data_IF_090253340251
#
_entry.id   IF_090253340251
#
_cell.length_a   1.000
_cell.length_b   1.000
_cell.length_c   1.000
_cell.angle_alpha   90.00
_cell.angle_beta   90.00
_cell.angle_gamma   90.00
#
_symmetry.space_group_name_H-M   'P 1'
#
loop_
_entity.id
_entity.type
_entity.pdbx_description
1 polymer ?
#
# COMPACT_ATOMS: atom_id res chain seq x y z
N UNK A 1 -12.84 16.88 -19.16
CA UNK A 1 -12.45 15.40 -17.93
C UNK A 1 -11.47 14.79 -18.64
N UNK A 2 -10.39 15.10 -17.67
CA UNK A 2 -9.43 14.14 -17.70
C UNK A 2 -9.74 12.57 -17.77
N UNK A 3 -9.38 12.00 -18.81
CA UNK A 3 -9.60 10.50 -19.01
C UNK A 3 -8.47 9.76 -18.78
N UNK A 4 -8.91 8.50 -18.25
CA UNK A 4 -8.00 7.37 -18.09
C UNK A 4 -7.19 7.40 -18.99
N UNK A 5 -6.10 7.39 -19.06
CA UNK A 5 -4.98 6.93 -20.29
C UNK A 5 -4.21 6.03 -19.45
N UNK A 6 -3.82 4.75 -20.26
CA UNK A 6 -3.03 3.59 -20.31
C UNK A 6 -1.37 4.15 -20.25
N UNK A 7 -1.35 4.26 -19.48
CA UNK A 7 0.53 5.04 -19.34
C UNK A 7 1.55 3.66 -19.05
N UNK A 8 1.16 2.61 -18.31
CA UNK A 8 1.75 1.33 -18.04
C UNK A 8 1.32 0.23 -18.96
N UNK A 9 2.24 -0.71 -19.51
CA UNK A 9 1.72 -2.09 -19.52
C UNK A 9 2.72 -2.93 -19.09
N UNK A 10 2.26 -4.34 -18.85
CA UNK A 10 3.34 -5.08 -18.16
C UNK A 10 2.70 -6.16 -18.46
N UNK A 11 3.28 -7.64 -17.74
CA UNK A 11 2.44 -8.94 -17.17
C UNK A 11 3.78 -9.59 -15.92
N UNK A 12 2.96 -10.30 -15.61
CA UNK A 12 2.78 -10.65 -13.43
C UNK A 12 3.98 -11.90 -14.41
N UNK A 13 5.01 -11.72 -13.83
CA UNK A 13 6.05 -12.48 -13.56
C UNK A 13 6.06 -13.74 -12.82
N UNK A 14 6.90 -14.76 -12.60
CA UNK A 14 6.73 -15.66 -11.88
C UNK A 14 7.38 -15.43 -10.43
N UNK A 15 8.79 -14.32 -10.14
CA UNK A 15 9.40 -13.86 -9.16
C UNK A 15 8.39 -12.87 -8.49
N UNK A 16 7.09 -12.80 -9.09
CA UNK A 16 5.67 -11.68 -8.03
C UNK A 16 4.91 -12.31 -7.43
N UNK A 17 5.28 -14.13 -7.44
CA UNK A 17 3.80 -14.99 -7.38
C UNK A 17 4.14 -15.25 -5.94
N UNK A 18 3.25 -15.02 -4.93
CA UNK A 18 3.68 -15.55 -3.42
C UNK A 18 3.14 -17.03 -3.41
N UNK A 19 3.26 -17.68 -2.20
CA UNK A 19 3.02 -18.85 -1.68
C UNK A 19 1.32 -19.51 -2.05
N UNK A 20 0.23 -18.53 -2.42
CA UNK A 20 -0.73 -18.66 -2.43
C UNK A 20 -1.16 -18.55 -4.21
N UNK A 21 -0.03 -18.57 -4.85
CA UNK A 21 0.06 -18.88 -6.31
C UNK A 21 -0.66 -17.51 -7.07
N UNK A 22 -0.89 -16.51 -6.32
CA UNK A 22 -0.85 -15.14 -7.35
C UNK A 22 -0.04 -13.84 -6.68
N UNK A 23 -0.15 -12.82 -7.63
CA UNK A 23 0.39 -11.93 -7.48
C UNK A 23 1.03 -11.11 -6.36
N UNK A 24 2.02 -11.33 -5.92
CA UNK A 24 2.35 -10.31 -3.74
C UNK A 24 1.35 -9.40 -3.46
N UNK A 25 0.97 -8.81 -2.94
CA UNK A 25 0.63 -7.45 -2.64
C UNK A 25 1.71 -6.44 -2.65
N UNK A 26 3.22 -6.67 -2.76
CA UNK A 26 3.94 -5.80 -2.87
C UNK A 26 4.44 -5.27 -4.10
N UNK A 27 3.74 -6.05 -5.58
CA UNK A 27 4.21 -5.88 -6.60
C UNK A 27 3.18 -5.09 -6.97
N UNK A 28 1.73 -4.92 -6.78
CA UNK A 28 1.20 -4.48 -7.14
C UNK A 28 0.98 -2.67 -6.66
N UNK A 29 1.71 -2.43 -5.88
CA UNK A 29 2.36 -1.07 -5.35
C UNK A 29 3.76 -0.77 -6.03
N UNK A 30 4.48 -1.81 -6.81
CA UNK A 30 5.85 -1.80 -7.41
C UNK A 30 5.07 -0.76 -8.78
N UNK A 31 4.38 -2.03 -9.15
CA UNK A 31 3.89 -1.60 -11.02
C UNK A 31 3.19 -0.18 -10.53
N UNK A 32 2.14 0.16 -9.95
CA UNK A 32 1.87 1.45 -9.68
C UNK A 32 2.33 2.68 -9.57
N UNK A 33 3.67 2.52 -8.45
CA UNK A 33 4.44 3.82 -8.12
C UNK A 33 5.50 3.94 -9.72
N UNK A 34 5.72 3.07 -10.59
CA UNK A 34 6.32 2.68 -12.15
C UNK A 34 5.23 3.84 -12.69
N UNK A 35 3.99 3.41 -12.95
CA UNK A 35 2.91 3.98 -13.43
C UNK A 35 2.84 5.11 -13.56
N UNK A 36 3.10 5.47 -11.91
CA UNK A 36 2.60 7.16 -11.80
C UNK A 36 4.00 8.18 -12.00
N UNK A 37 5.38 7.31 -12.04
CA UNK A 37 6.31 8.28 -12.17
C UNK A 37 6.00 8.71 -13.86
N UNK A 38 5.89 7.45 -14.43
CA UNK A 38 5.54 7.47 -16.48
C UNK A 38 4.36 8.45 -16.39
N UNK A 39 3.13 8.63 -15.97
CA UNK A 39 2.07 9.58 -15.81
C UNK A 39 2.59 10.77 -15.54
N UNK A 40 3.73 11.38 -14.28
CA UNK A 40 4.04 12.70 -14.03
C UNK A 40 5.10 13.11 -14.99
N UNK A 41 5.89 12.12 -15.48
CA UNK A 41 6.40 12.52 -16.52
C UNK A 41 6.07 12.66 -18.36
N UNK A 42 4.76 12.25 -18.27
CA UNK A 42 3.93 12.54 -19.47
C UNK A 42 2.85 14.02 -19.21
N UNK A 43 3.09 13.97 -18.20
CA UNK A 43 2.70 15.49 -18.00
C UNK A 43 3.37 16.43 -17.79
N UNK A 44 4.59 16.14 -17.72
CA UNK A 44 5.50 16.85 -17.69
C UNK A 44 6.08 17.91 -16.20
N UNK A 45 5.46 16.86 -15.33
CA UNK A 45 6.06 17.60 -13.87
C UNK A 45 6.77 17.01 -13.42
N UNK A 46 7.77 16.02 -14.28
CA UNK A 46 8.88 15.70 -13.94
C UNK A 46 9.88 15.22 -15.51
N UNK A 47 10.72 15.71 -15.45
CA UNK A 47 12.00 15.92 -16.88
C UNK A 47 12.80 14.48 -16.09
N UNK A 48 13.08 13.88 -17.47
CA UNK A 48 14.30 13.45 -17.31
C UNK A 48 15.69 14.41 -17.36
N UNK A 49 16.56 13.85 -16.03
CA UNK A 49 17.04 12.75 -15.66
C UNK A 49 16.12 12.74 -13.97
N UNK A 50 15.69 13.63 -14.20
CA UNK A 50 15.13 13.72 -12.57
C UNK A 50 14.07 12.05 -12.21
N UNK A 51 13.97 11.71 -11.20
CA UNK A 51 12.53 10.97 -10.88
C UNK A 51 11.29 11.65 -10.08
N UNK A 52 10.31 11.31 -9.94
CA UNK A 52 9.34 11.47 -8.71
C UNK A 52 9.73 11.78 -7.69
N UNK A 53 10.55 11.19 -6.27
CA UNK A 53 10.98 11.44 -5.54
C UNK A 53 11.89 12.69 -5.74
N UNK A 54 12.35 13.32 -6.38
CA UNK A 54 13.38 14.21 -6.60
C UNK A 54 12.59 15.42 -6.20
N UNK A 55 11.13 15.58 -6.62
CA UNK A 55 9.99 17.03 -6.95
C UNK A 55 8.45 16.58 -5.67
N UNK A 56 8.62 15.12 -5.08
CA UNK A 56 7.42 14.77 -4.80
C UNK A 56 7.33 14.11 -3.56
N UNK A 57 7.32 14.01 -2.42
CA UNK A 57 6.98 13.11 -1.34
C UNK A 57 6.45 12.51 -0.72
N UNK A 58 6.13 11.34 -1.13
CA UNK A 58 4.74 10.07 -1.30
C UNK A 58 4.12 10.09 0.32
N UNK A 59 3.17 10.69 0.58
CA UNK A 59 2.36 11.41 2.02
C UNK A 59 1.58 10.04 2.44
N UNK A 60 0.77 9.64 1.17
CA UNK A 60 -0.48 8.69 1.83
C UNK A 60 -0.26 7.82 0.30
N UNK A 61 -0.67 6.83 0.81
CA UNK A 61 -0.78 5.40 0.02
C UNK A 61 -2.29 4.47 0.40
N UNK A 62 -3.25 4.79 -0.67
CA UNK A 62 -4.51 3.97 -0.62
C UNK A 62 -4.90 3.10 -1.69
N UNK A 63 -5.15 1.80 -1.05
CA UNK A 63 -5.07 0.73 -2.41
C UNK A 63 -6.15 -0.21 -1.73
N UNK A 64 -7.10 -0.62 -2.70
CA UNK A 64 -8.05 -1.23 -2.84
C UNK A 64 -7.84 -2.78 -4.11
N UNK A 65 -7.83 -3.81 -3.66
CA UNK A 65 -7.42 -5.07 -4.20
C UNK A 65 -9.39 -5.73 -4.83
N UNK A 66 -8.89 -5.88 -5.95
CA UNK A 66 -10.48 -6.02 -6.36
C UNK A 66 -10.39 -7.93 -6.90
N UNK A 67 -9.70 -8.40 -7.39
CA UNK A 67 -9.02 -9.15 -8.07
C UNK A 67 -7.73 -9.97 -8.28
N UNK A 68 -7.50 -10.92 -7.64
CA UNK A 68 -6.40 -11.75 -8.02
C UNK A 68 -5.50 -11.41 -9.66
N UNK A 69 -4.23 -11.21 -9.44
CA UNK A 69 -3.40 -11.58 -10.72
C UNK A 69 -2.77 -12.93 -10.75
N UNK A 70 -1.99 -13.54 -11.88
CA UNK A 70 -1.40 -14.62 -11.63
C UNK A 70 -0.15 -14.67 -12.72
N UNK A 71 0.47 -15.66 -12.57
CA UNK A 71 1.54 -15.43 -13.73
C UNK A 71 1.24 -15.39 -14.91
N UNK A 72 2.03 -15.02 -15.73
CA UNK A 72 1.35 -14.24 -16.95
C UNK A 72 0.24 -13.40 -17.60
N UNK A 73 -0.38 -13.13 -17.08
CA UNK A 73 -1.76 -12.10 -16.87
C UNK A 73 -1.07 -10.78 -17.48
N UNK A 74 -1.33 -10.62 -18.64
CA UNK A 74 -0.99 -9.01 -19.44
C UNK A 74 -2.08 -8.42 -18.46
N UNK A 75 -1.38 -6.69 -18.17
CA UNK A 75 -2.12 -5.79 -17.38
C UNK A 75 -1.85 -4.44 -18.42
N UNK A 76 -2.55 -3.36 -18.05
CA UNK A 76 -2.12 -1.87 -18.17
C UNK A 76 -2.85 -0.97 -16.90
N UNK A 77 -1.97 -0.19 -16.20
CA UNK A 77 -2.34 0.70 -15.54
C UNK A 77 -2.96 1.91 -16.43
N UNK A 78 -3.88 2.28 -15.98
CA UNK A 78 -4.26 3.27 -16.53
C UNK A 78 -4.10 4.65 -15.21
N UNK A 79 -4.17 6.05 -15.53
CA UNK A 79 -3.80 6.39 -14.65
C UNK A 79 -4.46 8.43 -14.94
N UNK A 80 -4.93 9.12 -14.18
CA UNK A 80 -5.53 10.34 -13.93
C UNK A 80 -4.86 11.25 -12.77
N UNK A 81 -4.80 12.80 -13.37
CA UNK A 81 -4.57 13.66 -12.23
C UNK A 81 -6.24 13.55 -11.36
N UNK A 82 -6.54 13.16 -10.38
CA UNK A 82 -7.35 13.32 -9.09
C UNK A 82 -7.45 14.69 -8.84
N UNK A 83 -6.24 15.56 -8.19
CA UNK A 83 -6.30 16.72 -7.75
C UNK A 83 -4.89 17.59 -7.96
N UNK A 84 -5.17 18.43 -7.80
CA UNK A 84 -4.03 19.48 -7.49
C UNK A 84 -4.10 20.88 -7.30
N UNK A 85 -3.23 20.81 -5.96
CA UNK A 85 -3.21 22.01 -5.14
C UNK A 85 -2.17 22.87 -4.73
N UNK A 86 -2.36 23.84 -4.26
CA UNK A 86 -0.71 24.54 -4.16
C UNK A 86 0.19 23.50 -2.89
N UNK A 87 -0.02 22.80 -2.16
CA UNK A 87 0.10 22.02 -1.17
C UNK A 87 0.33 20.21 -1.52
N UNK A 88 -0.31 20.07 -2.50
CA UNK A 88 -0.59 18.22 -3.02
C UNK A 88 -0.76 18.46 -4.22
N UNK A 89 -0.37 17.12 -4.81
CA UNK A 89 -1.06 16.44 -5.73
C UNK A 89 -1.81 14.42 -5.56
N UNK A 90 -3.07 14.29 -6.46
CA UNK A 90 -3.94 13.08 -5.77
C UNK A 90 -3.54 12.38 -7.10
N UNK A 91 -2.56 11.60 -7.33
CA UNK A 91 -2.66 10.86 -8.74
C UNK A 91 -3.46 9.62 -8.60
N UNK A 92 -4.65 9.46 -9.39
CA UNK A 92 -5.61 8.11 -9.14
C UNK A 92 -5.25 6.85 -10.49
N UNK A 93 -5.32 5.82 -9.78
CA UNK A 93 -4.44 4.89 -11.20
C UNK A 93 -5.96 3.24 -10.86
N UNK A 94 -5.97 2.86 -12.02
CA UNK A 94 -6.28 1.29 -12.27
C UNK A 94 -5.48 0.61 -12.30
N UNK A 95 -5.23 -0.66 -12.03
CA UNK A 95 -4.59 -1.72 -12.73
C UNK A 95 -5.75 -2.57 -13.51
N UNK A 96 -5.68 -2.95 -14.77
CA UNK A 96 -6.46 -3.88 -15.40
C UNK A 96 -5.97 -4.72 -16.11
N UNK A 97 -6.70 -5.97 -15.67
CA UNK A 97 -6.03 -7.40 -16.57
C UNK A 97 -6.31 -7.06 -17.84
N UNK A 98 -5.81 -7.04 -18.94
CA UNK A 98 -6.02 -7.28 -20.42
C UNK A 98 -6.47 -8.61 -20.87
N UNK A 99 -6.34 -9.90 -20.03
CA UNK A 99 -6.86 -11.14 -20.26
C UNK A 99 -8.53 -11.04 -19.85
N UNK A 100 -9.22 -10.76 -19.00
CA UNK A 100 -10.36 -10.68 -18.21
C UNK A 100 -10.89 -9.56 -18.24
N UNK A 101 -10.44 -8.18 -18.88
CA UNK A 101 -10.86 -6.76 -19.18
C UNK A 101 -11.69 -6.31 -17.49
N UNK A 102 -10.92 -7.09 -16.67
CA UNK A 102 -11.17 -6.69 -15.15
C UNK A 102 -10.56 -5.60 -14.49
N UNK A 103 -11.33 -4.82 -13.43
CA UNK A 103 -9.88 -4.05 -12.38
C UNK A 103 -9.28 -4.73 -11.43
N UNK A 104 -8.21 -5.25 -11.34
CA UNK A 104 -7.55 -5.61 -10.49
C UNK A 104 -7.41 -5.14 -8.83
N UNK A 105 -6.88 -4.12 -8.87
CA UNK A 105 -6.67 -2.81 -8.21
C UNK A 105 -6.59 -1.84 -8.67
N UNK A 106 -7.09 -0.79 -7.28
CA UNK A 106 -6.93 0.59 -8.09
C UNK A 106 -6.13 1.48 -6.62
N UNK A 107 -5.51 2.49 -7.00
CA UNK A 107 -4.56 3.33 -5.98
C UNK A 107 -4.81 4.63 -5.87
N UNK A 108 -5.17 5.13 -4.61
CA UNK A 108 -4.55 6.68 -4.55
C UNK A 108 -3.38 7.29 -4.18
N UNK A 109 -2.43 7.85 -4.81
CA UNK A 109 -1.24 8.41 -4.08
C UNK A 109 -2.06 10.22 -3.99
N UNK A 110 -1.19 10.43 -2.73
CA UNK A 110 -0.77 11.71 -2.33
C UNK A 110 0.54 12.29 -2.18
N UNK A 111 0.69 12.93 -2.90
CA UNK A 111 2.31 13.57 -2.57
C UNK A 111 2.24 14.90 -1.91
N UNK A 112 2.93 15.32 -1.41
CA UNK A 112 3.67 16.83 -1.25
C UNK A 112 4.58 17.36 -1.78
N UNK A 113 5.08 18.63 -2.09
CA UNK A 113 6.33 19.19 -3.30
C UNK A 113 6.91 18.83 -1.77
N UNK A 114 8.08 18.16 -2.26
CA UNK A 114 9.60 18.29 -1.65
C UNK A 114 9.90 19.92 -1.83
N UNK A 115 10.53 20.31 -0.35
CA UNK A 115 10.97 21.74 -0.45
C UNK A 115 11.71 22.30 -1.13
N UNK A 116 11.95 23.28 -1.71
CA UNK A 116 13.01 24.26 -2.36
C UNK A 116 13.09 24.04 -4.03
N UNK A 117 12.13 23.31 -4.54
CA UNK A 117 11.25 23.03 -5.82
C UNK A 117 10.81 24.35 -6.62
N UNK A 118 11.05 25.83 -6.96
CA UNK A 118 10.71 26.56 -7.27
C UNK A 118 10.19 26.62 -8.71
N UNK A 119 10.65 25.66 -9.41
CA UNK A 119 10.37 24.95 -10.90
C UNK A 119 8.98 24.66 -11.41
N UNK A 120 8.72 23.76 -9.85
CA UNK A 120 7.69 23.20 -10.25
C UNK A 120 6.19 23.94 -10.34
N UNK A 121 7.05 24.61 -9.88
CA UNK A 121 5.38 25.91 -9.73
C UNK A 121 4.84 26.47 -10.94
N UNK A 122 5.81 26.59 -11.83
CA UNK A 122 5.66 27.03 -13.19
C UNK A 122 4.74 25.80 -14.06
N UNK A 123 5.78 24.79 -14.19
CA UNK A 123 4.84 23.60 -14.65
C UNK A 123 3.71 23.54 -14.25
N UNK A 124 3.40 23.34 -12.79
CA UNK A 124 2.24 22.96 -12.04
C UNK A 124 1.04 24.41 -12.57
N UNK A 125 1.19 25.59 -12.72
CA UNK A 125 0.26 26.98 -13.09
C UNK A 125 -0.23 26.12 -14.33
N UNK A 126 0.45 25.97 -15.59
CA UNK A 126 0.14 25.68 -16.76
C UNK A 126 -0.89 24.20 -16.81
N UNK A 127 -0.74 23.58 -15.52
CA UNK A 127 -1.75 22.40 -15.51
C UNK A 127 -2.65 22.35 -15.05
N UNK A 128 -2.85 23.70 -13.73
CA UNK A 128 -3.84 24.04 -13.18
C UNK A 128 -5.21 24.72 -14.07
N UNK A 129 -4.49 24.90 -14.69
CA UNK A 129 -4.99 26.07 -16.02
C UNK A 129 -5.85 25.15 -16.85
N UNK A 130 -5.25 24.19 -16.65
CA UNK A 130 -6.07 22.83 -17.67
C UNK A 130 -6.91 21.71 -16.80
N UNK A 131 -6.36 22.08 -15.68
CA UNK A 131 -7.76 21.00 -14.77
C UNK A 131 -8.30 22.37 -13.82
N UNK A 132 -9.68 21.48 -14.45
CA UNK A 132 -10.62 22.53 -13.62
C UNK A 132 -10.97 22.31 -11.99
N UNK A 133 -10.42 23.39 -11.20
CA UNK A 133 -10.54 23.37 -9.94
C UNK A 133 -11.89 22.63 -9.51
N UNK A 134 -12.69 21.37 -9.45
CA UNK A 134 -13.62 20.57 -9.60
C UNK A 134 -13.10 19.36 -8.73
N UNK A 135 -13.19 19.70 -7.24
CA UNK A 135 -12.65 18.74 -6.22
C UNK A 135 -13.53 17.48 -6.73
N UNK A 136 -12.84 16.95 -7.51
CA UNK A 136 -14.03 15.25 -8.62
C UNK A 136 -13.59 14.77 -7.46
N UNK A 137 -15.02 13.76 -6.96
CA UNK A 137 -14.86 12.81 -6.11
C UNK A 137 -15.40 11.40 -6.42
N UNK A 138 -13.91 10.83 -5.43
CA UNK A 138 -13.33 9.77 -6.02
C UNK A 138 -13.78 8.63 -6.33
N UNK A 139 -12.94 8.10 -7.35
CA UNK A 139 -13.85 6.88 -8.66
C UNK A 139 -14.17 5.91 -7.53
N UNK A 140 -15.39 5.24 -8.07
CA UNK A 140 -15.85 4.27 -7.24
C UNK A 140 -14.98 3.28 -6.66
N UNK A 141 -14.44 2.44 -7.19
CA UNK A 141 -12.90 1.85 -6.88
C UNK A 141 -11.87 2.55 -5.89
N UNK A 142 -12.00 3.60 -5.53
CA UNK A 142 -11.12 4.40 -4.44
C UNK A 142 -11.96 4.88 -3.51
N UNK A 143 -13.04 4.42 -3.33
CA UNK A 143 -14.23 4.60 -2.16
C UNK A 143 -13.23 3.54 -0.78
N UNK A 144 -12.92 3.67 0.30
CA UNK A 144 -12.47 3.08 1.28
C UNK A 144 -13.72 2.37 2.24
N UNK A 145 -14.04 1.27 2.17
CA UNK A 145 -15.15 0.86 2.26
C UNK A 145 -14.92 -0.32 4.09
N UNK A 146 -13.76 -0.55 4.14
CA UNK A 146 -13.96 -1.51 5.43
C UNK A 146 -12.59 -0.55 6.72
N UNK A 147 -11.87 0.21 6.21
CA UNK A 147 -10.96 1.07 6.79
C UNK A 147 -11.29 1.92 7.62
N UNK A 148 -11.31 1.80 8.97
CA UNK A 148 -11.82 2.74 10.05
C UNK A 148 -11.20 4.17 10.36
N UNK A 149 -9.60 4.23 9.12
CA UNK A 149 -9.12 5.22 9.28
C UNK A 149 -7.57 4.96 9.97
N UNK A 150 -6.72 5.56 9.87
CA UNK A 150 -5.59 5.59 10.31
C UNK A 150 -5.28 6.39 11.71
N UNK A 151 -4.88 5.05 12.81
CA UNK A 151 -4.99 5.17 13.74
C UNK A 151 -4.07 7.02 14.30
N UNK A 152 -4.27 7.41 15.78
CA UNK A 152 -3.62 8.89 15.85
C UNK A 152 -1.72 8.93 16.02
N UNK A 153 -1.52 9.47 14.67
CA UNK A 153 -0.01 9.17 14.57
C UNK A 153 0.36 10.23 15.65
N UNK A 154 -0.08 10.71 16.65
CA UNK A 154 1.06 11.98 17.15
C UNK A 154 1.70 10.42 18.54
N UNK A 155 1.71 9.58 18.34
CA UNK A 155 1.79 8.42 19.36
C UNK A 155 3.80 8.78 19.27
N UNK A 156 3.79 8.13 20.05
CA UNK A 156 5.61 8.11 20.07
C UNK A 156 5.98 7.01 20.16
N UNK A 157 7.01 6.33 19.43
CA UNK A 157 8.24 5.50 19.45
C UNK A 157 8.15 4.75 20.39
N UNK A 158 8.13 5.45 22.06
CA UNK A 158 8.05 4.76 23.11
C UNK A 158 6.58 4.42 23.40
N UNK A 159 5.45 4.91 23.13
CA UNK A 159 4.08 4.13 23.19
C UNK A 159 3.68 3.12 22.52
N UNK A 160 4.33 2.77 21.05
CA UNK A 160 4.06 1.72 20.51
C UNK A 160 4.82 0.96 20.73
N UNK A 161 6.43 0.51 20.91
CA UNK A 161 7.63 -0.22 21.28
C UNK A 161 6.73 -0.86 22.81
N UNK A 162 7.07 -0.46 23.82
CA UNK A 162 6.42 -0.76 25.04
C UNK A 162 5.08 -1.41 25.40
N UNK A 163 4.36 -1.10 24.16
CA UNK A 163 2.89 -1.81 24.57
C UNK A 163 2.82 -3.45 24.09
N UNK A 164 2.15 -3.27 25.46
CA UNK A 164 1.56 -5.26 24.92
C UNK A 164 0.79 -5.65 24.23
N UNK A 165 -0.13 -4.28 24.11
CA UNK A 165 -0.95 -4.20 22.90
C UNK A 165 -0.90 -5.28 21.12
N UNK A 166 0.84 -4.35 21.33
CA UNK A 166 1.40 -4.31 19.52
C UNK A 166 1.79 -5.55 19.59
N UNK A 167 1.66 -6.56 18.59
CA UNK A 167 2.90 -7.82 18.56
C UNK A 167 3.67 -7.16 17.73
N UNK A 168 4.71 -7.47 17.84
CA UNK A 168 6.09 -7.75 17.09
C UNK A 168 5.75 -8.63 15.79
N UNK A 169 6.06 -8.31 14.95
CA UNK A 169 5.56 -8.91 13.72
C UNK A 169 6.44 -9.18 12.96
N UNK A 170 7.32 -8.45 12.36
CA UNK A 170 8.66 -7.93 12.25
C UNK A 170 9.92 -7.21 12.24
N UNK A 171 11.22 -7.96 12.79
CA UNK A 171 12.50 -7.39 13.03
C UNK A 171 13.91 -7.57 12.17
N UNK A 172 13.85 -6.43 11.66
CA UNK A 172 15.44 -6.63 10.26
C UNK A 172 15.97 -5.60 10.05
N UNK A 173 16.63 -5.59 9.02
CA UNK A 173 17.44 -4.75 8.62
C UNK A 173 16.93 -4.03 7.36
N UNK A 174 16.46 -2.85 6.74
CA UNK A 174 16.26 -1.97 5.89
C UNK A 174 16.87 -2.64 4.45
N UNK A 175 16.16 -3.16 3.92
CA UNK A 175 16.72 -4.02 2.17
C UNK A 175 15.55 -3.24 1.37
N UNK A 176 16.38 -2.59 0.48
CA UNK A 176 15.44 -2.14 -0.57
C UNK A 176 15.63 -3.48 -2.03
N UNK A 177 14.58 -3.49 -2.33
CA UNK A 177 14.21 -4.75 -3.45
C UNK A 177 14.03 -3.82 -5.02
N UNK A 178 13.00 -2.40 -4.73
CA UNK A 178 12.87 -1.93 -5.80
C UNK A 178 13.63 -0.48 -6.14
N UNK A 179 13.78 -0.21 -5.32
CA UNK A 179 14.64 1.60 -5.65
C UNK A 179 16.41 1.08 -5.31
N UNK A 180 16.93 0.99 -7.05
CA UNK A 180 18.25 0.75 -6.87
C UNK A 180 19.10 2.51 -6.56
N UNK A 181 18.02 3.53 -7.07
CA UNK A 181 18.74 4.93 -6.97
C UNK A 181 18.99 5.73 -5.95
N UNK A 182 17.99 5.36 -4.87
CA UNK A 182 18.22 6.19 -3.83
C UNK A 182 18.26 5.42 -2.40
N UNK A 183 19.27 5.68 -1.55
CA UNK A 183 19.90 4.79 -0.82
C UNK A 183 18.45 4.53 0.62
N UNK A 184 17.02 5.00 0.20
CA UNK A 184 16.19 4.80 0.50
C UNK A 184 14.95 3.29 -0.27
N UNK A 185 14.22 3.19 1.30
CA UNK A 185 12.97 2.44 1.00
C UNK A 185 11.93 2.76 0.31
N UNK A 186 11.62 2.28 -0.54
CA UNK A 186 9.83 2.87 -1.10
C UNK A 186 8.53 2.55 -0.36
N UNK A 187 7.48 2.48 -0.69
CA UNK A 187 6.47 2.00 -0.13
C UNK A 187 6.17 1.03 -0.77
N UNK A 188 6.61 0.40 -2.05
CA UNK A 188 6.75 -1.23 -2.12
C UNK A 188 7.87 -1.81 -1.25
N UNK A 189 8.49 -1.77 -1.15
CA UNK A 189 9.18 -2.07 0.05
C UNK A 189 8.61 -2.57 1.74
N UNK A 190 7.57 -1.34 2.12
CA UNK A 190 7.12 -1.11 3.41
C UNK A 190 6.33 -2.31 3.41
N UNK A 191 5.31 -2.18 1.61
CA UNK A 191 4.14 -3.12 1.71
C UNK A 191 4.91 -4.96 1.39
N UNK A 192 6.17 -4.98 1.16
CA UNK A 192 6.64 -6.07 1.33
C UNK A 192 7.34 -6.45 3.01
N UNK A 193 7.40 -5.80 3.64
CA UNK A 193 8.09 -5.83 4.74
C UNK A 193 6.69 -6.43 5.79
N UNK A 194 5.67 -5.72 5.17
CA UNK A 194 3.63 -6.19 6.06
C UNK A 194 3.52 -7.66 5.51
N UNK A 195 4.31 -8.06 4.14
CA UNK A 195 3.88 -9.50 3.59
C UNK A 195 4.58 -10.37 4.06
N UNK A 196 6.04 -10.27 4.40
CA UNK A 196 6.43 -11.03 5.29
C UNK A 196 6.32 -10.98 6.96
N UNK A 197 5.82 -10.08 8.04
CA UNK A 197 5.31 -10.11 8.70
C UNK A 197 3.76 -10.64 9.21
N UNK A 198 2.76 -11.07 8.07
CA UNK A 198 1.39 -11.96 8.10
C UNK A 198 2.01 -13.00 8.71
N UNK A 199 3.14 -14.35 8.44
CA UNK A 199 2.78 -15.39 9.45
C UNK A 199 3.11 -15.12 10.83
N UNK A 200 3.95 -14.09 11.13
CA UNK A 200 4.47 -13.91 12.59
C UNK A 200 2.79 -13.35 13.45
N UNK A 201 1.64 -12.89 12.49
CA UNK A 201 0.74 -12.27 13.08
C UNK A 201 -0.35 -13.44 13.84
N UNK A 202 -0.11 -14.09 13.20
CA UNK A 202 -1.04 -15.29 13.06
C UNK A 202 -0.70 -16.93 13.42
N UNK A 203 0.65 -17.07 13.68
CA UNK A 203 1.51 -18.10 14.30
C UNK A 203 1.88 -18.21 15.48
N UNK A 204 1.41 -16.88 16.45
CA UNK A 204 1.21 -17.26 18.07
C UNK A 204 1.13 -18.48 18.47
N UNK A 205 2.51 -19.36 18.29
CA UNK A 205 2.69 -20.54 18.93
C UNK A 205 1.97 -22.12 18.60
N UNK A 206 1.22 -21.97 17.70
CA UNK A 206 0.28 -23.34 16.85
C UNK A 206 -0.09 -23.29 15.19
N UNK A 207 0.81 -24.13 14.99
CA UNK A 207 0.11 -24.38 13.27
C UNK A 207 -0.42 -23.54 12.25
N UNK A 208 -0.40 -23.24 11.43
CA UNK A 208 -0.77 -22.32 10.11
C UNK A 208 -2.32 -22.81 9.87
N UNK A 209 -2.68 -21.91 9.63
CA UNK A 209 -4.35 -21.55 8.79
C UNK A 209 -4.02 -22.46 7.76
N UNK A 210 -3.36 -23.08 6.74
CA UNK A 210 -2.90 -24.22 6.21
C UNK A 210 -3.89 -25.76 5.96
N UNK A 211 -3.74 -25.91 7.77
CA UNK A 211 -4.95 -27.04 8.08
C UNK A 211 -6.31 -26.96 7.46
N UNK A 212 -6.68 -25.90 7.43
CA UNK A 212 -8.41 -25.29 7.70
C UNK A 212 -8.39 -25.41 5.65
N UNK A 213 -7.35 -24.89 5.17
CA UNK A 213 -7.62 -24.26 3.67
C UNK A 213 -8.01 -23.00 3.53
N UNK A 214 -8.38 -21.93 4.65
CA UNK A 214 -8.80 -20.86 4.86
C UNK A 214 -7.64 -19.93 4.86
N UNK A 215 -7.22 -18.85 4.16
CA UNK A 215 -6.30 -17.69 4.64
C UNK A 215 -6.85 -16.54 4.21
N UNK A 216 -5.74 -15.47 4.77
CA UNK A 216 -6.19 -14.46 4.30
C UNK A 216 -5.92 -13.30 2.80
N UNK A 217 -6.94 -12.88 2.51
CA UNK A 217 -6.83 -12.26 1.39
C UNK A 217 -7.44 -10.40 1.89
N UNK A 218 -6.23 -9.39 1.35
CA UNK A 218 -6.09 -8.80 1.24
C UNK A 218 -7.26 -7.77 0.65
N UNK A 219 -8.35 -6.58 1.41
CA UNK A 219 -9.15 -6.08 0.26
C UNK A 219 -8.59 -4.56 -0.12
N UNK A 220 -8.12 -4.19 1.44
CA UNK A 220 -7.71 -2.73 1.30
C UNK A 220 -6.68 -2.10 2.16
N UNK A 221 -5.62 -1.46 1.65
CA UNK A 221 -4.31 -1.27 2.86
C UNK A 221 -4.19 0.72 2.60
N UNK A 222 -4.29 1.06 3.28
CA UNK A 222 -3.57 2.54 3.99
C UNK A 222 -3.05 2.63 4.64
N UNK A 223 -1.75 3.52 3.88
CA UNK A 223 -0.70 4.01 4.52
C UNK A 223 -0.72 5.59 4.76
N UNK A 224 0.37 6.07 5.40
CA UNK A 224 0.79 7.08 5.69
C UNK A 224 2.18 7.48 6.22
N UNK A 225 3.13 7.63 5.54
CA UNK A 225 4.42 7.76 5.50
C UNK A 225 4.53 9.39 6.41
N UNK A 226 5.65 9.35 7.28
CA UNK A 226 6.17 10.25 7.97
C UNK A 226 7.40 10.61 7.47
N UNK A 227 8.48 9.22 7.30
CA UNK A 227 9.67 9.11 6.29
C UNK A 227 9.83 7.77 5.44
N UNK A 228 10.44 7.68 4.73
CA UNK A 228 11.44 6.51 4.41
C UNK A 228 12.90 6.61 4.73
N UNK A 229 12.79 4.97 5.03
CA UNK A 229 13.75 4.80 6.52
C UNK A 229 15.06 4.84 5.07
N UNK A 230 16.26 5.09 5.57
CA UNK A 230 17.26 4.48 5.26
C UNK A 230 17.82 2.84 4.68
N UNK A 231 18.10 2.05 4.04
CA UNK A 231 19.23 1.17 4.12
C UNK A 231 19.88 0.54 4.66
N UNK A 232 19.81 -0.16 5.37
CA UNK A 232 20.77 -0.61 6.68
C UNK A 232 20.16 -0.26 7.25
N UNK A 233 19.40 0.49 7.94
CA UNK A 233 19.00 0.72 9.88
C UNK A 233 17.83 -0.29 9.64
N UNK A 234 17.98 -0.54 11.30
CA UNK A 234 17.24 -1.72 11.47
C UNK A 234 15.92 -0.93 11.95
N UNK A 235 14.85 -1.69 11.16
CA UNK A 235 13.40 -1.82 11.11
C UNK A 235 12.52 -2.59 12.43
N UNK A 236 11.89 -1.95 12.94
CA UNK A 236 10.56 -3.56 13.46
C UNK A 236 9.37 -2.99 13.05
N UNK A 237 8.89 -3.66 12.90
CA UNK A 237 7.15 -3.43 12.50
C UNK A 237 6.13 -4.17 13.82
N UNK A 238 5.77 -3.08 14.51
CA UNK A 238 4.47 -3.80 15.29
C UNK A 238 3.16 -3.76 14.97
N UNK A 239 2.47 -4.80 15.33
CA UNK A 239 1.03 -4.86 14.88
C UNK A 239 0.04 -4.85 15.99
N UNK A 240 -1.13 -4.41 14.93
CA UNK A 240 -2.62 -4.79 16.37
C UNK A 240 -4.00 -5.47 15.59
N UNK A 241 -4.69 -6.05 15.72
CA UNK A 241 -5.78 -6.29 15.75
C UNK A 241 -6.86 -5.50 15.86
N UNK A 242 -7.75 -4.38 14.80
CA UNK A 242 -8.30 -3.22 15.16
C UNK A 242 -10.13 -3.93 15.78
N UNK A 243 -10.25 -4.51 14.48
CA UNK A 243 -11.90 -5.12 14.51
C UNK A 243 -11.89 -6.46 13.43
N UNK A 244 -12.80 -6.75 14.28
CA UNK A 244 -13.49 -8.76 13.32
C UNK A 244 -14.57 -8.84 13.50
N UNK A 245 -15.12 -8.58 12.14
CA UNK A 245 -16.51 -8.91 11.75
C UNK A 245 -16.47 -10.84 11.38
N UNK A 246 -17.86 -11.09 10.69
CA UNK A 246 -18.15 -12.06 10.33
C UNK A 246 -17.29 -12.79 9.49
N UNK A 247 -16.62 -11.87 8.42
CA UNK A 247 -15.79 -12.43 7.01
C UNK A 247 -14.23 -12.14 6.77
N UNK A 248 -14.69 -10.66 7.65
CA UNK A 248 -13.58 -9.93 7.37
C UNK A 248 -12.73 -9.38 8.90
N UNK A 249 -11.22 -8.72 9.06
CA UNK A 249 -10.48 -8.70 10.46
C UNK A 249 -9.40 -7.34 9.69
N UNK A 250 -9.02 -6.54 10.48
CA UNK A 250 -8.70 -5.17 10.32
C UNK A 250 -7.27 -5.71 10.75
N UNK A 251 -6.31 -4.73 10.53
CA UNK A 251 -4.88 -4.71 11.09
C UNK A 251 -4.46 -3.26 11.28
N UNK A 252 -3.63 -2.68 12.16
CA UNK A 252 -2.81 -1.59 12.18
C UNK A 252 -1.82 -1.67 12.42
N UNK A 253 -0.60 -1.15 11.22
CA UNK A 253 0.78 -1.78 11.51
C UNK A 253 1.65 -0.52 11.66
N UNK A 254 2.74 -0.55 12.59
CA UNK A 254 3.95 0.83 12.70
C UNK A 254 4.82 0.65 12.37
N UNK A 255 5.64 0.89 11.44
CA UNK A 255 6.90 0.85 11.14
C UNK A 255 7.64 1.91 11.72
N UNK A 256 8.85 1.08 12.57
CA UNK A 256 9.74 2.22 13.41
C UNK A 256 10.99 1.43 13.28
N UNK A 257 11.47 2.80 13.01
CA UNK A 257 13.23 3.08 13.32
C UNK A 257 13.70 2.61 14.17
N UNK A 258 14.95 1.77 14.91
CA UNK A 258 15.37 1.39 16.13
C UNK A 258 16.46 2.41 16.17
N UNK A 259 17.03 2.75 15.14
CA UNK A 259 17.95 3.78 15.04
C UNK A 259 18.11 5.07 15.75
N UNK A 260 17.36 5.21 14.98
CA UNK A 260 16.22 6.91 15.08
C UNK A 260 15.40 6.85 16.43
N UNK A 261 14.50 6.16 16.94
CA UNK A 261 13.67 5.74 17.74
C UNK A 261 12.37 6.49 17.40
N UNK A 262 12.27 6.32 15.66
CA UNK A 262 10.93 7.54 15.11
C UNK A 262 9.82 6.23 14.81
N UNK A 263 8.98 6.93 14.61
CA UNK A 263 7.56 6.44 13.87
C UNK A 263 7.64 6.59 11.88
N UNK A 264 8.14 5.50 10.94
CA UNK A 264 8.68 5.76 9.86
C UNK A 264 7.15 5.69 9.42
N UNK A 265 6.34 5.01 9.58
CA UNK A 265 5.01 4.71 8.36
C UNK A 265 4.09 4.24 9.68
N UNK A 266 2.53 4.38 9.42
CA UNK A 266 1.31 3.76 10.01
C UNK A 266 0.69 3.25 8.35
N UNK A 267 0.58 1.92 8.71
CA UNK A 267 -1.18 1.40 7.74
C UNK A 267 -1.56 0.83 8.39
N UNK A 268 -3.06 0.86 7.60
CA UNK A 268 -4.12 -0.22 7.85
C UNK A 268 -4.49 -1.12 7.18
N UNK A 269 -5.17 -1.99 7.36
CA UNK A 269 -5.41 -2.85 6.16
C UNK A 269 -6.74 -3.66 6.72
N UNK A 270 -7.81 -3.93 5.53
CA UNK A 270 -8.96 -4.47 5.97
C UNK A 270 -8.63 -6.17 5.20
N UNK A 271 -8.92 -7.32 5.50
CA UNK A 271 -8.54 -8.81 5.39
C UNK A 271 -10.12 -9.39 5.17
N UNK A 272 -9.81 -10.14 4.48
CA UNK A 272 -11.21 -10.93 4.24
C UNK A 272 -10.53 -13.08 4.72
N UNK A 273 -11.22 -13.43 5.42
CA UNK A 273 -10.96 -14.71 5.10
C UNK A 273 -11.48 -15.39 4.35
N UNK A 274 -11.06 -16.40 3.17
CA UNK A 274 -11.52 -16.45 2.23
C UNK A 274 -10.76 -18.46 2.12
N UNK A 275 -11.72 -19.18 1.50
CA UNK A 275 -11.26 -20.45 0.85
C UNK A 275 -10.18 -20.52 0.15
N UNK A 276 -9.40 -21.21 0.08
CA UNK A 276 -7.89 -21.12 -0.78
C UNK A 276 -8.36 -21.98 -1.91
N UNK A 277 -9.08 -22.63 -2.11
CA UNK A 277 -9.80 -23.62 -2.90
C UNK A 277 -10.48 -22.81 -4.02
N UNK A 278 -11.84 -22.55 -3.25
CA UNK A 278 -13.29 -21.83 -4.65
C UNK A 278 -12.80 -20.63 -4.81
N UNK A 279 -11.63 -19.88 -3.43
CA UNK A 279 -11.42 -18.46 -3.69
C UNK A 279 -13.14 -17.53 -2.99
N UNK A 280 -13.25 -17.66 -2.82
CA UNK A 280 -14.50 -17.70 -2.05
C UNK A 280 -14.55 -16.80 -0.12
N UNK A 281 -15.14 -15.94 -0.25
CA UNK A 281 -15.12 -14.70 0.66
C UNK A 281 -16.00 -15.67 1.87
N UNK A 282 -15.49 -16.46 3.27
CA UNK A 282 -16.37 -17.32 4.18
C UNK A 282 -16.45 -16.54 5.50
N UNK A 283 -17.00 -17.10 6.34
CA UNK A 283 -17.09 -17.22 7.66
C UNK A 283 -15.70 -17.29 8.84
N UNK A 284 -14.84 -16.43 9.36
CA UNK A 284 -13.63 -16.56 9.98
C UNK A 284 -14.53 -17.78 10.57
N UNK A 285 -13.45 -18.70 10.92
CA UNK A 285 -13.53 -20.29 11.65
C UNK A 285 -13.00 -19.66 13.39
N UNK A 286 -14.39 -20.65 14.02
CA UNK A 286 -14.15 -20.39 15.24
C UNK A 286 -12.79 -20.25 15.97
N UNK A 287 -12.11 -21.49 15.50
CA UNK A 287 -10.71 -21.65 16.49
C UNK A 287 -9.84 -20.28 15.96
N UNK A 288 -10.03 -19.58 14.72
CA UNK A 288 -9.30 -18.46 14.61
C UNK A 288 -9.69 -17.25 14.57
N UNK A 289 -11.17 -17.53 14.82
CA UNK A 289 -11.75 -16.39 15.75
C UNK A 289 -11.44 -16.22 17.09
N UNK A 290 -11.27 -17.11 17.75
CA UNK A 290 -11.17 -17.12 19.37
C UNK A 290 -9.56 -16.40 19.46
N UNK A 291 -8.66 -16.91 18.45
CA UNK A 291 -7.10 -15.86 18.51
C UNK A 291 -6.91 -15.05 18.24
N UNK A 292 -7.90 -14.46 17.23
CA UNK A 292 -7.76 -12.93 16.82
C UNK A 292 -8.68 -11.55 17.88
N UNK A 293 -9.66 -12.93 18.79
CA UNK A 293 -10.06 -11.79 19.87
C UNK A 293 -9.21 -11.60 21.15
N UNK A 294 -7.88 -12.54 20.61
CA UNK A 294 -7.25 -12.60 22.35
C UNK A 294 -6.48 -11.18 22.07
N UNK A 295 -6.04 -11.02 20.86
CA UNK A 295 -4.60 -10.30 20.16
C UNK A 295 -5.80 -8.81 20.01
N UNK A 296 -7.02 -8.42 20.06
CA UNK A 296 -7.84 -7.37 19.80
C UNK A 296 -7.40 -6.32 20.68
N UNK A 297 -6.91 -5.24 20.38
CA UNK A 297 -6.55 -3.72 20.25
C UNK A 297 -8.14 -3.28 20.54
N UNK A 298 -8.28 -3.42 22.38
CA UNK A 298 -9.50 -2.64 22.53
C UNK A 298 -9.19 -0.83 22.64
#
# INVERSE_FOLDING_TARGET
MDILNGVYKNSVEQHEIDNMGHMNVQFYVYHALNACEIFLKEKKLITWPQTMNTFFDLEELFIRYLREQTVGNPFVILAKMQEISDNKIIVYLEMKNLKTDAISSAFLLTFKYAFGHSRANQSLTSIKDNISDSKLSPPSHAIKKGLLGLPNLNLKYQDVSNSQKYVESFRGLASRKFNKKFNQLNAADYMGIISKAVPHLLLQGEHSIDETGIGGAALEYEFRFNRFVEEGNRIMLKSGLRTISKKTYSWTHWFMDQDTREILAVADSVIVAMDLTTRKAVAIPRKMRAKLEQILIA
#
